data_IF_740934361386
#
_entry.id   IF_740934361386
#
_cell.length_a   1.000
_cell.length_b   1.000
_cell.length_c   1.000
_cell.angle_alpha   90.00
_cell.angle_beta   90.00
_cell.angle_gamma   90.00
#
_symmetry.space_group_name_H-M   'P 1'
#
loop_
_entity.id
_entity.type
_entity.pdbx_description
1 polymer ?
#
# COMPACT_ATOMS: atom_id res chain seq x y z
N UNK A 1 22.04 3.41 -1.92
CA UNK A 1 21.45 3.22 -1.36
C UNK A 1 20.03 2.31 -1.02
N UNK A 2 20.12 1.54 0.75
CA UNK A 2 19.25 0.91 0.04
C UNK A 2 17.87 0.72 1.04
N UNK A 3 17.30 -0.26 0.72
CA UNK A 3 15.77 -0.29 1.91
C UNK A 3 16.29 0.06 2.70
N UNK A 4 16.58 -0.65 3.78
CA UNK A 4 17.18 -0.69 4.82
C UNK A 4 16.96 0.64 5.38
N UNK A 5 18.45 1.46 4.51
CA UNK A 5 19.31 2.91 4.62
C UNK A 5 17.62 3.80 4.58
N UNK A 6 16.92 3.46 3.65
CA UNK A 6 15.96 4.43 3.68
C UNK A 6 14.64 4.43 4.98
N UNK A 7 14.81 3.79 5.88
CA UNK A 7 14.16 3.18 6.84
C UNK A 7 13.46 2.11 6.86
N UNK A 8 13.21 1.25 5.76
CA UNK A 8 11.66 -0.06 5.42
C UNK A 8 12.24 -1.23 6.53
N UNK A 9 11.25 -1.96 6.99
CA UNK A 9 11.34 -2.88 7.95
C UNK A 9 12.11 -4.02 7.00
N UNK A 10 12.52 -4.82 7.91
CA UNK A 10 13.71 -5.96 7.40
C UNK A 10 12.95 -7.05 6.54
N UNK A 11 11.42 -7.16 7.14
CA UNK A 11 10.83 -8.41 6.79
C UNK A 11 9.86 -7.92 5.49
N UNK A 12 9.77 -6.95 5.05
CA UNK A 12 9.39 -6.29 3.99
C UNK A 12 10.52 -5.83 3.00
N UNK A 13 11.81 -5.57 3.35
CA UNK A 13 13.28 -5.57 2.06
C UNK A 13 13.27 -6.93 1.58
N UNK A 14 13.13 -8.27 2.92
CA UNK A 14 12.88 -9.42 2.74
C UNK A 14 12.23 -10.05 1.47
N UNK A 15 10.71 -9.23 1.33
CA UNK A 15 9.53 -9.52 0.57
C UNK A 15 9.91 -8.82 -0.87
N UNK A 16 10.59 -8.18 -1.00
CA UNK A 16 11.23 -7.44 -2.16
C UNK A 16 12.02 -8.38 -2.68
N UNK A 17 12.62 -8.41 -1.96
CA UNK A 17 14.03 -9.51 -2.33
C UNK A 17 13.49 -10.52 -3.53
N UNK A 18 12.27 -11.52 -2.73
CA UNK A 18 12.03 -12.44 -2.93
C UNK A 18 11.29 -11.74 -4.35
N UNK A 19 10.90 -10.75 -5.27
CA UNK A 19 10.12 -10.13 -6.28
C UNK A 19 11.34 -10.01 -7.01
N UNK A 20 12.35 -10.24 -6.44
CA UNK A 20 13.77 -9.15 -7.57
C UNK A 20 13.85 -7.74 -7.53
N UNK A 21 12.94 -7.17 -6.64
CA UNK A 21 13.47 -5.94 -5.73
C UNK A 21 14.42 -5.66 -5.22
N UNK A 22 15.80 -5.36 -5.60
CA UNK A 22 17.08 -5.14 -4.92
C UNK A 22 17.43 -4.10 -4.20
N UNK A 23 17.32 -3.18 -5.07
CA UNK A 23 17.49 -1.75 -5.25
C UNK A 23 16.08 -0.46 -4.80
N UNK A 24 16.79 0.74 -4.27
CA UNK A 24 15.50 1.39 -4.68
C UNK A 24 15.41 2.21 -5.87
N UNK A 25 13.99 2.59 -6.80
CA UNK A 25 14.60 3.53 -7.98
C UNK A 25 14.78 4.95 -7.35
N UNK A 26 15.52 5.77 -8.53
CA UNK A 26 15.68 7.25 -8.03
C UNK A 26 14.30 7.66 -7.05
N UNK A 27 13.11 7.65 -7.70
CA UNK A 27 12.19 8.11 -7.49
C UNK A 27 11.91 7.77 -5.50
N UNK A 28 12.20 6.39 -5.45
CA UNK A 28 11.55 5.90 -4.47
C UNK A 28 12.78 6.49 -3.31
N UNK A 29 14.34 6.51 -3.96
CA UNK A 29 15.59 7.31 -3.10
C UNK A 29 14.72 8.88 -2.70
N UNK A 30 14.48 9.42 -3.51
CA UNK A 30 14.19 11.04 -3.51
C UNK A 30 13.03 11.27 -2.84
N UNK A 31 11.22 10.09 -2.46
CA UNK A 31 10.64 10.30 -1.89
C UNK A 31 10.25 9.88 -0.81
N UNK A 32 10.53 8.52 -0.58
CA UNK A 32 10.56 7.62 0.43
C UNK A 32 10.93 8.37 1.83
N UNK A 33 12.18 8.78 2.22
CA UNK A 33 12.97 9.81 3.74
C UNK A 33 11.94 10.99 4.06
N UNK A 34 11.19 11.54 3.07
CA UNK A 34 10.54 12.89 3.20
C UNK A 34 9.33 12.46 3.94
N UNK A 35 8.62 11.03 3.28
CA UNK A 35 6.74 10.84 3.59
C UNK A 35 7.38 9.88 4.71
N UNK A 36 8.49 9.05 4.58
CA UNK A 36 8.72 8.55 6.38
C UNK A 36 8.42 9.55 7.37
N UNK A 37 8.97 10.65 7.08
CA UNK A 37 9.10 11.26 8.38
C UNK A 37 7.76 12.43 8.52
N UNK A 38 6.60 12.02 7.67
CA UNK A 38 4.97 12.48 7.71
C UNK A 38 5.18 13.81 6.89
N UNK A 39 6.09 13.89 6.04
CA UNK A 39 5.59 15.13 5.19
C UNK A 39 5.15 15.13 3.94
N UNK A 40 4.81 15.63 3.71
CA UNK A 40 3.95 15.60 2.35
C UNK A 40 4.51 15.77 0.96
N UNK A 41 4.45 14.70 0.23
CA UNK A 41 5.42 14.97 -1.04
C UNK A 41 4.41 15.00 -2.43
N UNK A 42 4.84 15.65 -3.30
CA UNK A 42 4.21 15.18 -4.82
C UNK A 42 5.75 14.96 -5.45
N UNK A 43 5.16 13.86 -6.53
CA UNK A 43 5.91 12.93 -7.30
C UNK A 43 6.01 13.15 -8.31
N UNK A 44 6.94 13.47 -9.02
CA UNK A 44 6.50 13.17 -10.92
C UNK A 44 7.62 12.42 -11.12
N UNK A 45 7.00 11.02 -12.04
CA UNK A 45 8.36 10.31 -12.39
C UNK A 45 7.76 9.66 -13.78
N UNK A 46 8.25 9.17 -14.40
CA UNK A 46 7.83 8.26 -15.43
C UNK A 46 6.91 6.88 -14.99
N UNK A 47 6.11 6.32 -15.81
CA UNK A 47 5.47 5.33 -16.19
C UNK A 47 6.89 4.15 -16.09
N UNK A 48 6.60 3.06 -14.82
CA UNK A 48 7.53 2.23 -14.53
C UNK A 48 8.26 2.45 -14.19
N UNK A 49 8.52 3.56 -12.87
CA UNK A 49 9.95 4.29 -12.43
C UNK A 49 9.44 3.67 -10.93
N UNK A 50 8.59 2.99 -10.52
CA UNK A 50 8.45 2.46 -9.14
C UNK A 50 7.59 3.48 -7.97
N UNK A 51 7.03 4.17 -8.49
CA UNK A 51 5.83 4.87 -8.02
C UNK A 51 5.53 4.42 -6.98
N UNK A 52 4.48 3.24 -7.03
CA UNK A 52 3.60 2.64 -6.40
C UNK A 52 4.59 2.15 -5.17
N UNK A 53 6.00 1.58 -5.21
CA UNK A 53 6.42 1.57 -3.87
C UNK A 53 7.35 2.87 -3.20
N UNK A 54 6.99 3.92 -3.66
CA UNK A 54 7.59 5.60 -3.36
C UNK A 54 6.94 6.05 -2.62
N UNK A 55 5.28 5.58 -2.79
CA UNK A 55 4.15 5.78 -1.51
C UNK A 55 3.74 4.69 -0.94
N UNK A 56 4.27 3.55 -1.40
CA UNK A 56 3.21 2.81 -0.71
C UNK A 56 4.09 1.83 0.46
N UNK A 57 5.55 2.31 0.18
CA UNK A 57 6.20 1.07 1.70
C UNK A 57 6.12 2.30 2.51
N UNK A 58 6.32 3.88 2.66
CA UNK A 58 5.72 4.84 3.48
C UNK A 58 4.77 4.79 4.02
N UNK A 59 3.37 4.45 3.62
CA UNK A 59 2.23 4.27 3.59
C UNK A 59 2.32 2.91 4.62
N UNK A 60 2.57 2.03 4.31
CA UNK A 60 2.78 0.62 4.92
C UNK A 60 3.60 0.74 6.25
N UNK A 61 4.65 1.86 6.08
CA UNK A 61 5.64 1.60 7.41
C UNK A 61 4.50 2.45 8.52
N UNK A 62 4.19 3.50 8.16
CA UNK A 62 3.17 4.64 8.63
C UNK A 62 2.19 4.04 8.98
N UNK A 63 0.88 2.95 8.64
CA UNK A 63 0.05 2.63 9.04
C UNK A 63 -0.24 1.18 10.13
N UNK A 64 -0.37 1.48 11.04
CA UNK A 64 -1.05 0.80 12.78
C UNK A 64 -2.56 -0.41 11.83
N UNK A 65 -2.66 -0.98 12.25
CA UNK A 65 -3.66 -2.20 12.29
C UNK A 65 -4.69 -1.27 13.03
N UNK A 66 -5.88 -0.85 12.35
CA UNK A 66 -6.55 -0.19 13.29
C UNK A 66 -7.84 -0.88 13.34
N UNK A 67 -8.80 -0.90 13.69
CA UNK A 67 -10.62 -1.79 14.36
C UNK A 67 -11.11 -2.23 12.95
N UNK A 68 -11.65 -3.03 13.31
CA UNK A 68 -12.50 -3.65 11.84
C UNK A 68 -13.69 -2.73 11.30
N UNK A 69 -13.37 -2.22 10.24
CA UNK A 69 -14.42 -1.20 9.45
C UNK A 69 -13.86 0.36 9.91
N UNK A 70 -12.48 0.54 10.13
CA UNK A 70 -12.18 1.87 9.84
C UNK A 70 -10.78 1.51 9.55
N UNK A 71 -10.86 2.34 7.99
CA UNK A 71 -9.38 2.40 7.64
C UNK A 71 -8.31 2.98 8.08
N UNK A 72 -7.17 2.97 7.57
CA UNK A 72 -6.38 3.30 8.36
C UNK A 72 -5.85 4.58 7.46
N UNK A 73 -5.71 4.17 5.84
CA UNK A 73 -5.24 4.80 5.03
C UNK A 73 -6.08 4.42 3.84
N UNK A 74 -6.00 5.59 2.65
CA UNK A 74 -6.55 5.59 1.68
C UNK A 74 -5.82 5.85 0.42
N UNK A 75 -6.12 5.47 -0.78
CA UNK A 75 -5.12 5.25 -1.97
C UNK A 75 -6.06 5.79 -2.92
N UNK A 76 -6.28 6.78 -3.86
CA UNK A 76 -6.99 7.13 -4.56
C UNK A 76 -6.43 6.95 -6.21
N UNK A 77 -7.07 6.60 -6.74
CA UNK A 77 -6.73 6.00 -8.21
C UNK A 77 -7.61 6.86 -9.16
N UNK A 78 -7.38 7.01 -10.72
CA UNK A 78 -8.31 7.09 -11.71
C UNK A 78 -8.83 6.24 -11.82
N UNK A 79 -8.44 5.04 -12.34
CA UNK A 79 -8.95 3.79 -12.84
C UNK A 79 -9.16 2.65 -12.15
N UNK A 80 -9.92 1.72 -12.28
CA UNK A 80 -10.19 0.83 -11.51
C UNK A 80 -8.73 -0.22 -11.87
N UNK A 81 -8.28 -0.44 -12.93
CA UNK A 81 -7.34 -1.54 -13.34
C UNK A 81 -5.61 -0.64 -12.60
N UNK A 82 -5.59 0.23 -12.11
CA UNK A 82 -4.06 0.58 -11.51
C UNK A 82 -5.02 0.47 -9.95
N UNK A 83 -6.21 0.78 -9.91
CA UNK A 83 -6.76 0.32 -8.14
C UNK A 83 -5.77 -1.20 -7.66
N UNK A 84 -6.49 -2.04 -8.65
CA UNK A 84 -6.00 -3.58 -8.63
C UNK A 84 -4.25 -3.92 -8.89
N UNK A 85 -3.65 -2.90 -9.52
CA UNK A 85 -2.42 -2.68 -9.57
C UNK A 85 -1.92 -2.30 -8.07
N UNK A 86 -2.08 -1.39 -7.65
CA UNK A 86 -1.54 -1.23 -6.72
C UNK A 86 -1.98 -2.10 -5.46
N UNK A 87 -3.05 -2.93 -5.28
CA UNK A 87 -3.38 -3.38 -4.53
C UNK A 87 -2.33 -4.79 -4.43
N UNK A 88 -2.36 -5.60 -5.77
CA UNK A 88 -1.43 -6.58 -6.08
C UNK A 88 0.18 -6.43 -5.38
N UNK A 89 0.27 -4.79 -5.59
CA UNK A 89 2.21 -4.89 -4.96
C UNK A 89 1.92 -4.65 -3.82
N UNK A 90 1.43 -4.01 -3.21
CA UNK A 90 1.29 -3.78 -1.65
C UNK A 90 0.53 -5.04 -1.17
N UNK A 91 -0.47 -5.97 -0.98
CA UNK A 91 -0.82 -6.68 -0.56
C UNK A 91 0.15 -7.88 0.14
N UNK A 92 1.43 -8.34 -0.62
CA UNK A 92 2.43 -9.01 -0.03
C UNK A 92 3.17 -8.41 1.09
N UNK A 93 3.15 -7.22 1.26
CA UNK A 93 4.23 -6.20 1.44
C UNK A 93 3.40 -5.85 2.76
N UNK A 94 2.13 -5.03 2.86
CA UNK A 94 1.33 -5.24 4.22
C UNK A 94 0.72 -6.27 4.71
N UNK A 95 1.16 -7.35 4.20
CA UNK A 95 0.45 -8.55 5.10
C UNK A 95 1.60 -8.99 5.86
N UNK A 96 2.94 -8.49 5.98
CA UNK A 96 4.14 -8.85 6.79
C UNK A 96 3.63 -7.99 8.23
N UNK A 97 3.52 -6.60 8.11
CA UNK A 97 2.94 -5.93 9.18
C UNK A 97 2.01 -6.42 9.35
N UNK A 98 1.12 -6.97 9.68
CA UNK A 98 -0.35 -7.06 9.83
C UNK A 98 -1.59 -6.53 9.22
N UNK A 99 -1.28 -6.08 8.24
CA UNK A 99 -2.14 -4.70 7.48
C UNK A 99 -2.76 -5.30 6.28
N UNK A 100 -3.87 -5.02 5.73
CA UNK A 100 -5.08 -6.03 4.46
C UNK A 100 -5.21 -4.29 3.45
N UNK A 101 -4.71 -4.36 2.36
CA UNK A 101 -5.52 -3.72 1.64
C UNK A 101 -6.87 -4.26 0.94
N UNK A 102 -7.81 -3.59 0.28
CA UNK A 102 -8.35 -3.71 -0.29
C UNK A 102 -9.04 -2.52 -1.65
N UNK A 103 -9.41 -3.32 -2.55
CA UNK A 103 -9.75 -2.57 -3.88
C UNK A 103 -11.31 -2.33 -3.91
N UNK A 104 -11.56 -0.78 -3.96
CA UNK A 104 -12.60 -0.59 -3.85
C UNK A 104 -13.02 0.34 -5.11
N UNK A 105 -14.17 0.17 -6.54
CA UNK A 105 -14.29 0.53 -7.51
C UNK A 105 -16.02 0.40 -7.74
N UNK A 106 -15.95 1.57 -8.75
CA UNK A 106 -17.66 0.96 -9.23
C UNK A 106 -17.87 -0.44 -10.29
N UNK A 107 -19.07 -0.84 -9.96
CA UNK A 107 -19.00 -1.82 -11.09
C UNK A 107 -18.89 -3.25 -10.51
N UNK A 108 -19.18 -3.34 -9.02
CA UNK A 108 -19.32 -4.47 -8.08
C UNK A 108 -20.16 -4.08 -7.35
N UNK A 109 -21.37 -5.18 -7.02
CA UNK A 109 -21.84 -5.26 -6.09
C UNK A 109 -21.95 -5.05 -4.84
N UNK A 110 -23.13 -4.23 -3.97
CA UNK A 110 -22.64 -4.16 -2.72
C UNK A 110 -22.47 -4.89 -1.59
N UNK A 111 -23.17 -5.91 -1.90
CA UNK A 111 -23.03 -7.31 -1.97
C UNK A 111 -21.51 -7.91 -1.38
N UNK A 112 -21.11 -7.79 -2.72
CA UNK A 112 -19.78 -8.14 -2.82
C UNK A 112 -19.13 -7.89 -1.95
N UNK A 113 -19.15 -6.47 -2.21
CA UNK A 113 -18.03 -5.46 -1.06
C UNK A 113 -18.38 -5.75 -0.13
N UNK A 114 -19.17 -6.00 0.51
CA UNK A 114 -19.52 -6.19 2.36
C UNK A 114 -18.85 -7.37 2.73
N UNK A 115 -19.25 -8.53 2.07
CA UNK A 115 -18.81 -9.82 1.94
C UNK A 115 -16.79 -9.60 2.14
N UNK A 116 -16.72 -9.02 1.06
CA UNK A 116 -15.09 -9.02 0.89
C UNK A 116 -14.61 -7.97 2.37
N UNK A 117 -15.09 -7.05 2.89
CA UNK A 117 -14.81 -5.96 3.88
C UNK A 117 -15.09 -7.25 5.05
N UNK A 118 -16.04 -7.83 5.14
CA UNK A 118 -16.15 -8.72 6.50
C UNK A 118 -15.09 -10.04 6.37
N UNK A 119 -14.27 -10.87 5.60
CA UNK A 119 -14.04 -11.48 5.06
C UNK A 119 -12.08 -11.33 5.74
N UNK A 120 -12.31 -9.94 5.16
CA UNK A 120 -11.07 -9.02 5.15
C UNK A 120 -10.92 -8.64 7.06
N UNK A 121 -11.70 -8.11 7.10
CA UNK A 121 -12.50 -7.32 8.92
C UNK A 121 -11.67 -8.68 9.72
N UNK A 122 -11.59 -10.02 9.93
CA UNK A 122 -11.50 -11.10 10.65
C UNK A 122 -9.56 -11.11 10.26
N UNK A 123 -9.37 -10.18 10.16
CA UNK A 123 -7.58 -10.89 9.73
C UNK A 123 -6.90 -8.96 10.05
N UNK A 124 -7.57 -8.49 10.75
CA UNK A 124 -7.41 -6.73 11.02
C UNK A 124 -6.99 -5.90 9.80
N UNK A 125 -8.37 -6.13 8.77
CA UNK A 125 -8.17 -5.52 7.52
C UNK A 125 -8.62 -4.35 7.80
N UNK A 126 -8.33 -3.49 6.43
CA UNK A 126 -8.99 -1.93 6.50
C UNK A 126 -10.10 -2.01 6.12
N UNK A 127 -11.07 -1.70 6.47
CA UNK A 127 -12.14 -1.76 6.14
C UNK A 127 -12.64 -0.40 5.12
N UNK A 128 -13.45 0.02 4.35
CA UNK A 128 -13.72 0.91 3.42
C UNK A 128 -14.47 1.87 3.39
N UNK A 129 -14.40 3.11 3.28
CA UNK A 129 -15.53 3.93 3.10
C UNK A 129 -16.38 3.83 2.06
N UNK A 130 -15.77 3.38 0.84
CA UNK A 130 -16.18 2.94 -0.12
C UNK A 130 -17.81 2.11 -0.19
N UNK A 131 -17.81 1.44 0.86
CA UNK A 131 -19.38 0.23 0.69
C UNK A 131 -20.34 1.41 1.28
N UNK A 132 -20.25 2.76 1.50
CA UNK A 132 -21.29 3.47 1.65
C UNK A 132 -22.48 3.87 0.85
#
# INVERSE_FOLDING_TARGET
MSFLDLGIEPAIVYQLKKQGITEPFEVQEAAIPDTMLGKDVCCRAPTGSGKTLAFGLPLIARCKPSEPGKPSSLIVTPTRELAEQICNVLTPLAKEMHLKVLAVYGGTSYTCLLYTSDAADEEDSVDLGGRR
#
